data_IF_224323093602
#
_entry.id   IF_224323093602
#
_cell.length_a   1.000
_cell.length_b   1.000
_cell.length_c   1.000
_cell.angle_alpha   90.00
_cell.angle_beta   90.00
_cell.angle_gamma   90.00
#
_symmetry.space_group_name_H-M   'P 1'
#
loop_
_entity.id
_entity.type
_entity.pdbx_description
1 polymer ?
#
# COMPACT_ATOMS: atom_id res chain seq x y z
N UNK A 1 -2.49 9.64 4.42
CA UNK A 1 -3.82 9.15 4.71
C UNK A 1 -4.34 8.60 3.47
N UNK A 2 -3.80 7.65 3.12
CA UNK A 2 -4.57 7.09 1.50
C UNK A 2 -4.96 5.38 2.17
N UNK A 3 -6.72 5.40 2.39
CA UNK A 3 -6.94 4.19 2.83
C UNK A 3 -8.93 4.18 2.91
N UNK A 4 -9.03 5.41 2.67
CA UNK A 4 -10.62 5.50 2.84
C UNK A 4 -11.22 5.74 1.49
N UNK A 5 -10.68 4.85 0.51
CA UNK A 5 -11.15 5.56 -0.99
C UNK A 5 -11.71 4.16 -1.41
N UNK A 6 -13.17 4.55 -2.11
CA UNK A 6 -13.75 3.04 -2.57
C UNK A 6 -14.33 3.34 -3.86
N UNK A 7 -13.29 2.76 -5.09
CA UNK A 7 -13.47 3.10 -6.06
C UNK A 7 -14.45 1.86 -6.78
N UNK A 8 -15.77 2.47 -7.52
CA UNK A 8 -16.38 1.47 -8.21
C UNK A 8 -16.58 1.36 -9.74
N UNK A 9 -15.58 0.98 -10.68
CA UNK A 9 -15.42 0.70 -11.81
C UNK A 9 -16.65 0.20 -13.01
N UNK A 10 -17.41 1.09 -13.73
CA UNK A 10 -18.28 0.23 -14.49
C UNK A 10 -18.30 0.06 -15.49
N UNK A 11 -18.03 -0.71 -16.70
CA UNK A 11 -17.55 -0.89 -17.89
C UNK A 11 -19.19 -1.08 -18.01
N UNK A 12 -19.76 0.34 -19.09
CA UNK A 12 -21.02 0.82 -19.64
C UNK A 12 -20.53 0.10 -20.72
N UNK A 13 -21.63 -0.64 -21.58
CA UNK A 13 -22.53 -1.04 -22.62
C UNK A 13 -23.04 -0.22 -23.34
N UNK A 14 -22.96 1.03 -23.53
CA UNK A 14 -23.64 1.67 -24.57
C UNK A 14 -23.62 1.38 -25.61
N UNK A 15 -24.90 0.44 -26.44
CA UNK A 15 -25.01 -0.40 -27.47
C UNK A 15 -26.03 -0.44 -28.40
N UNK A 16 -26.50 0.29 -28.78
CA UNK A 16 -27.65 0.37 -30.47
C UNK A 16 -26.88 -1.30 -30.94
N UNK A 17 -27.04 -2.45 -31.32
CA UNK A 17 -26.57 -3.51 -31.64
C UNK A 17 -26.68 -2.86 -33.38
N UNK A 18 -25.38 -2.94 -33.86
CA UNK A 18 -25.03 -2.03 -34.94
C UNK A 18 -24.17 -3.12 -35.80
N UNK A 19 -24.66 -3.48 -37.11
CA UNK A 19 -24.02 -4.30 -37.92
C UNK A 19 -23.53 -3.53 -39.02
N UNK A 20 -21.83 -3.58 -39.06
CA UNK A 20 -21.33 -2.70 -40.92
C UNK A 20 -20.88 -4.10 -41.30
N UNK A 21 -20.97 -3.98 -42.87
CA UNK A 21 -20.77 -4.33 -43.68
C UNK A 21 -20.10 -3.79 -44.89
N UNK A 22 -19.03 -4.10 -45.69
CA UNK A 22 -17.98 -3.55 -46.40
C UNK A 22 -18.49 -4.95 -47.83
N UNK A 23 -19.18 -4.11 -48.31
CA UNK A 23 -19.17 -4.98 -49.79
C UNK A 23 -20.02 -6.60 -49.69
N UNK A 24 -20.66 -6.68 -48.58
CA UNK A 24 -21.71 -7.53 -48.39
C UNK A 24 -20.83 -8.78 -46.84
N UNK A 25 -19.21 -8.85 -47.57
CA UNK A 25 -18.11 -8.92 -46.22
C UNK A 25 -18.76 -8.43 -44.32
N UNK A 26 -18.35 -9.22 -43.61
CA UNK A 26 -18.47 -9.07 -42.30
C UNK A 26 -16.67 -8.47 -42.03
N UNK A 27 -16.92 -7.50 -41.05
CA UNK A 27 -15.75 -7.09 -40.59
C UNK A 27 -15.08 -8.18 -40.02
N UNK A 28 -13.44 -8.30 -39.93
CA UNK A 28 -12.58 -9.67 -39.92
C UNK A 28 -12.25 -9.57 -38.33
N UNK A 29 -12.46 -8.18 -37.63
CA UNK A 29 -11.83 -7.48 -36.46
C UNK A 29 -12.80 -6.35 -36.02
N UNK A 30 -13.20 -6.62 -34.48
CA UNK A 30 -14.01 -5.11 -33.83
C UNK A 30 -12.64 -4.93 -33.04
N UNK A 31 -12.34 -3.61 -33.08
CA UNK A 31 -11.55 -2.69 -32.10
C UNK A 31 -12.48 -2.49 -31.35
N UNK A 32 -13.25 -2.34 -30.05
CA UNK A 32 -14.05 -1.79 -29.44
C UNK A 32 -13.03 -1.15 -27.69
N UNK A 33 -13.29 -0.03 -27.51
CA UNK A 33 -12.51 0.87 -26.41
C UNK A 33 -14.25 1.08 -25.55
N UNK A 34 -14.17 0.74 -24.21
CA UNK A 34 -15.36 0.38 -23.39
C UNK A 34 -15.39 1.58 -22.73
N UNK A 35 -16.40 2.71 -22.87
CA UNK A 35 -15.94 3.60 -21.49
C UNK A 35 -16.33 2.91 -20.25
N UNK A 36 -15.39 3.23 -19.45
CA UNK A 36 -15.30 2.77 -18.17
C UNK A 36 -15.46 4.12 -17.22
N UNK A 37 -16.32 4.32 -16.05
CA UNK A 37 -16.85 5.08 -15.53
C UNK A 37 -16.63 4.66 -14.15
N UNK A 38 -15.77 5.67 -13.45
CA UNK A 38 -15.50 5.69 -11.76
C UNK A 38 -16.24 6.64 -11.43
N UNK A 39 -16.89 5.26 -10.17
CA UNK A 39 -17.37 6.65 -8.79
C UNK A 39 -16.83 6.11 -7.85
N UNK A 40 -16.41 7.07 -7.24
CA UNK A 40 -14.93 7.70 -6.39
C UNK A 40 -16.05 8.11 -5.00
N UNK A 41 -15.87 7.10 -3.75
CA UNK A 41 -16.72 7.52 -2.34
C UNK A 41 -15.14 7.58 -1.86
N UNK A 42 -14.97 8.49 -1.23
CA UNK A 42 -14.07 9.06 -0.41
C UNK A 42 -14.61 9.01 1.52
N UNK A 43 -13.94 9.26 2.15
CA UNK A 43 -14.12 9.09 3.45
C UNK A 43 -15.37 7.50 3.77
N UNK A 44 -15.23 6.73 3.54
CA UNK A 44 -16.03 5.74 3.80
C UNK A 44 -15.41 5.47 4.89
N UNK A 45 -16.46 4.88 5.80
CA UNK A 45 -16.25 3.99 7.42
C UNK A 45 -16.35 2.89 6.89
N UNK A 46 -15.50 2.10 7.93
CA UNK A 46 -15.08 0.96 7.67
C UNK A 46 -16.17 -0.09 7.97
N UNK A 47 -16.06 -1.03 7.45
CA UNK A 47 -17.00 -2.49 8.08
C UNK A 47 -17.55 -3.07 6.37
N UNK A 48 -18.35 -3.82 6.01
CA UNK A 48 -19.03 -4.33 4.58
C UNK A 48 -20.26 -3.45 4.70
N UNK A 49 -20.27 -3.04 3.42
CA UNK A 49 -20.87 -1.83 2.34
C UNK A 49 -21.64 -2.58 1.69
N UNK A 50 -23.00 -2.70 1.13
CA UNK A 50 -23.60 -3.12 0.34
C UNK A 50 -23.53 -1.84 -0.90
N UNK A 51 -22.81 -2.24 -2.13
CA UNK A 51 -23.39 -1.28 -3.40
C UNK A 51 -24.40 -2.03 -3.94
N UNK A 52 -25.13 -1.15 -4.60
CA UNK A 52 -26.64 -1.40 -5.42
C UNK A 52 -25.88 -0.37 -6.72
N UNK A 53 -26.20 -1.09 -7.47
CA UNK A 53 -26.03 -0.68 -9.08
C UNK A 53 -27.27 -0.70 -9.71
N UNK A 54 -27.92 0.11 -10.35
CA UNK A 54 -29.04 0.54 -11.11
C UNK A 54 -28.83 1.30 -12.22
N UNK A 55 -29.49 0.69 -13.44
CA UNK A 55 -29.67 1.50 -14.72
C UNK A 55 -31.20 2.07 -14.59
N UNK A 56 -31.32 3.41 -15.52
CA UNK A 56 -32.58 3.97 -16.33
C UNK A 56 -33.53 3.43 -16.83
N UNK A 57 -33.31 2.01 -16.55
CA UNK A 57 -34.48 0.84 -17.29
C UNK A 57 -35.08 -0.48 -16.70
N UNK A 58 -34.01 -0.19 -14.73
CA UNK A 58 -34.86 -1.31 -13.87
C UNK A 58 -34.27 -2.27 -13.94
N UNK A 59 -32.97 -2.63 -14.56
CA UNK A 59 -31.36 -3.49 -14.08
C UNK A 59 -31.13 -2.78 -13.18
N UNK A 60 -30.93 -4.26 -12.34
CA UNK A 60 -30.82 -4.24 -10.54
C UNK A 60 -29.71 -5.05 -10.61
N UNK A 61 -28.14 -4.55 -9.79
CA UNK A 61 -27.00 -5.43 -9.49
C UNK A 61 -26.92 -5.20 -7.97
N UNK A 62 -26.32 -6.42 -7.32
CA UNK A 62 -25.43 -5.97 -5.85
C UNK A 62 -24.27 -6.54 -5.70
N UNK A 63 -23.48 -5.64 -5.23
CA UNK A 63 -22.31 -6.13 -5.03
C UNK A 63 -21.98 -6.11 -3.29
N UNK A 64 -21.06 -6.39 -2.50
CA UNK A 64 -20.61 -6.04 -1.42
C UNK A 64 -19.03 -5.87 -1.65
N UNK A 65 -18.50 -4.63 -1.02
CA UNK A 65 -17.13 -4.17 -0.74
C UNK A 65 -16.90 -4.26 1.38
N UNK A 66 -15.63 -4.78 1.64
CA UNK A 66 -15.49 -4.60 2.96
C UNK A 66 -14.14 -3.74 2.59
N UNK A 67 -14.51 -2.43 3.91
CA UNK A 67 -13.75 -1.47 4.10
C UNK A 67 -13.28 -1.91 5.38
N UNK A 68 -11.37 -1.95 4.73
CA UNK A 68 -10.58 -2.64 6.40
C UNK A 68 -11.54 -1.12 7.27
N UNK A 69 -11.20 -1.77 8.74
CA UNK A 69 -11.30 -1.24 9.81
C UNK A 69 -9.98 -0.80 9.81
N UNK A 70 -9.43 0.36 10.09
CA UNK A 70 -8.32 1.13 10.00
C UNK A 70 -7.43 0.25 11.50
N UNK A 71 -6.36 -0.85 11.28
CA UNK A 71 -5.59 -0.99 12.06
C UNK A 71 -5.45 -0.22 12.99
N UNK A 72 -5.01 0.18 13.94
CA UNK A 72 -4.63 0.90 14.98
C UNK A 72 -2.66 1.16 13.86
N UNK A 73 -2.36 0.01 13.07
CA UNK A 73 -1.14 0.19 12.57
C UNK A 73 -1.39 0.51 11.05
N UNK A 74 -2.24 0.60 10.55
CA UNK A 74 -2.86 1.54 9.33
C UNK A 74 -2.99 2.87 9.27
N UNK A 75 -2.27 3.54 10.18
CA UNK A 75 -2.60 4.80 11.10
C UNK A 75 -1.58 6.02 10.20
N UNK A 76 -0.71 5.66 8.89
CA UNK A 76 -0.05 6.85 9.08
C UNK A 76 1.42 6.70 9.77
N UNK A 77 2.36 7.26 8.90
CA UNK A 77 3.77 7.14 9.53
C UNK A 77 3.54 7.92 11.24
N UNK A 78 4.14 6.88 12.14
CA UNK A 78 3.62 7.56 13.97
C UNK A 78 4.15 8.99 13.66
N UNK A 79 3.90 9.51 14.80
CA UNK A 79 4.52 11.03 14.89
C UNK A 79 6.15 11.25 15.63
N UNK A 80 6.73 10.20 16.34
CA UNK A 80 7.69 9.77 16.19
C UNK A 80 8.70 9.63 14.96
N UNK A 81 8.45 8.96 14.00
CA UNK A 81 8.92 8.87 12.81
C UNK A 81 8.68 9.62 11.65
N UNK A 82 7.75 10.61 11.74
CA UNK A 82 7.36 11.82 10.84
C UNK A 82 8.46 13.05 11.45
N UNK A 83 8.71 12.85 12.98
CA UNK A 83 9.31 13.74 13.06
C UNK A 83 10.83 13.80 12.91
N UNK A 84 11.23 12.44 12.89
CA UNK A 84 12.82 11.40 12.75
C UNK A 84 12.89 11.49 11.31
N UNK A 85 12.17 12.19 10.60
CA UNK A 85 11.87 11.99 8.78
C UNK A 85 12.16 13.38 8.54
N UNK A 86 11.66 14.49 9.28
CA UNK A 86 12.24 16.26 9.14
C UNK A 86 13.32 16.19 9.54
N UNK A 87 14.09 15.61 10.68
CA UNK A 87 15.48 15.83 10.67
C UNK A 87 16.33 15.56 10.02
N UNK A 88 15.83 14.06 9.42
CA UNK A 88 16.91 13.19 8.25
C UNK A 88 16.58 14.45 6.92
N UNK A 89 15.42 14.82 6.50
CA UNK A 89 15.80 15.98 5.33
C UNK A 89 16.09 17.20 5.79
N UNK A 90 16.41 17.80 6.96
CA UNK A 90 16.56 18.70 7.42
C UNK A 90 18.71 18.93 7.75
N UNK A 91 18.69 17.85 7.42
CA UNK A 91 19.81 17.37 7.68
C UNK A 91 20.66 17.58 9.17
N UNK A 92 19.91 17.66 10.35
CA UNK A 92 19.87 18.06 11.59
C UNK A 92 20.32 16.40 12.22
N UNK A 93 20.23 15.48 11.56
CA UNK A 93 20.59 14.07 12.29
C UNK A 93 22.30 13.82 11.56
N UNK A 94 23.26 14.00 12.78
CA UNK A 94 24.69 13.90 12.14
C UNK A 94 24.34 12.41 11.58
N UNK A 95 24.23 11.59 12.29
CA UNK A 95 24.23 10.18 11.20
C UNK A 95 23.10 9.67 11.40
N UNK A 96 22.52 9.95 9.42
CA UNK A 96 21.53 9.14 9.25
C UNK A 96 21.33 7.85 8.96
N UNK A 97 20.18 7.16 9.41
CA UNK A 97 20.37 5.61 8.83
C UNK A 97 20.55 5.39 7.46
N UNK A 98 21.29 4.35 7.04
CA UNK A 98 20.80 3.79 5.36
C UNK A 98 19.52 4.05 4.63
N UNK A 99 18.87 3.36 5.48
CA UNK A 99 17.11 2.77 5.22
C UNK A 99 16.62 2.80 6.58
N UNK A 100 15.12 2.92 6.40
CA UNK A 100 14.47 2.41 7.20
C UNK A 100 13.04 1.68 5.92
N UNK A 101 12.67 0.89 6.23
CA UNK A 101 11.85 0.40 5.55
C UNK A 101 10.75 -0.39 6.61
N UNK A 102 9.41 -0.03 6.85
CA UNK A 102 8.31 -1.20 7.20
C UNK A 102 8.02 -2.23 6.81
N UNK A 103 7.63 -3.10 7.75
CA UNK A 103 7.16 -4.36 7.84
C UNK A 103 6.21 -4.74 7.98
N UNK A 104 5.61 -5.57 7.89
CA UNK A 104 4.17 -5.93 8.73
C UNK A 104 5.07 -7.55 9.30
N UNK A 105 5.09 -7.38 10.68
CA UNK A 105 5.65 -8.61 11.05
C UNK A 105 4.82 -9.13 12.16
N UNK A 106 4.18 -10.33 12.52
CA UNK A 106 3.31 -11.34 13.69
C UNK A 106 1.92 -10.53 13.66
N UNK A 107 1.49 -9.41 12.76
CA UNK A 107 0.28 -9.09 12.91
C UNK A 107 0.51 -7.38 13.17
N UNK A 108 1.67 -7.11 13.50
CA UNK A 108 2.28 -5.71 13.99
C UNK A 108 3.38 -4.81 13.00
N UNK A 109 2.80 -3.67 12.80
CA UNK A 109 4.01 -2.79 12.53
C UNK A 109 5.21 -2.87 12.26
N UNK A 110 6.50 -2.63 12.20
CA UNK A 110 7.68 -2.97 12.68
C UNK A 110 8.53 -1.99 11.32
N UNK A 111 9.38 -1.28 12.10
CA UNK A 111 10.33 -0.79 11.29
C UNK A 111 11.91 -0.78 11.15
N UNK A 112 12.56 -1.43 10.40
CA UNK A 112 13.84 -2.03 10.21
C UNK A 112 14.27 -0.76 10.11
N UNK A 113 15.51 -0.74 10.45
CA UNK A 113 16.74 0.73 10.68
C UNK A 113 18.03 0.02 10.18
N UNK A 114 18.69 0.55 9.09
CA UNK A 114 19.75 -0.11 8.24
C UNK A 114 20.77 1.44 9.25
N UNK A 115 22.04 1.09 9.78
CA UNK A 115 22.61 1.96 10.42
C UNK A 115 23.57 2.36 8.99
N UNK A 116 24.65 3.54 9.11
CA UNK A 116 25.00 4.03 8.08
C UNK A 116 26.66 3.31 7.47
N UNK A 117 26.86 2.84 9.18
CA UNK A 117 28.22 1.71 9.36
C UNK A 117 28.10 0.94 8.95
N UNK A 118 28.40 0.09 8.36
CA UNK A 118 29.08 -1.62 8.30
C UNK A 118 29.13 -2.42 9.51
N UNK A 119 29.39 -1.78 10.68
CA UNK A 119 30.37 -2.29 12.20
C UNK A 119 28.62 -2.10 12.92
N UNK A 120 27.88 -1.23 12.78
CA UNK A 120 26.94 -1.24 13.40
C UNK A 120 25.90 -1.77 13.10
N UNK A 121 24.83 -2.47 14.49
CA UNK A 121 23.72 -3.25 14.35
C UNK A 121 22.40 -2.08 13.78
N UNK A 122 21.69 -2.93 12.75
CA UNK A 122 20.68 -2.21 12.35
C UNK A 122 20.05 -2.68 13.59
N UNK A 123 18.78 -1.67 13.83
CA UNK A 123 17.64 -1.93 14.55
C UNK A 123 16.32 -2.25 13.81
N UNK A 124 15.38 -3.07 15.08
CA UNK A 124 14.01 -3.06 14.19
C UNK A 124 13.03 -2.64 15.77
N UNK A 125 12.36 -1.98 15.47
CA UNK A 125 11.58 -1.06 16.23
C UNK A 125 10.08 -1.58 16.15
N UNK A 126 9.24 -1.27 16.90
CA UNK A 126 7.55 -1.05 16.76
C UNK A 126 7.24 -0.12 16.18
N UNK A 127 5.75 0.11 16.37
CA UNK A 127 4.69 1.10 16.03
C UNK A 127 5.29 2.64 17.10
N UNK A 128 5.59 2.35 18.09
CA UNK A 128 5.80 2.88 19.71
C UNK A 128 7.44 3.43 19.63
N UNK A 129 8.05 3.34 18.97
CA UNK A 129 9.25 3.78 19.31
C UNK A 129 10.25 2.92 19.92
N UNK A 130 9.80 1.77 20.41
CA UNK A 130 10.14 0.58 21.01
C UNK A 130 10.97 -0.62 20.54
N UNK A 131 12.38 -0.53 20.63
CA UNK A 131 13.33 -1.22 19.98
C UNK A 131 13.30 -3.08 20.49
N UNK A 132 12.60 -3.61 19.33
CA UNK A 132 12.69 -5.53 19.32
C UNK A 132 13.66 -5.69 19.45
N UNK A 133 14.70 -5.26 19.03
CA UNK A 133 16.34 -5.78 18.73
C UNK A 133 17.00 -5.48 17.38
N UNK A 134 18.25 -6.42 17.45
CA UNK A 134 19.27 -6.23 16.49
C UNK A 134 18.85 -7.20 15.46
N UNK A 135 18.87 -7.51 14.73
CA UNK A 135 18.42 -8.92 13.39
C UNK A 135 19.51 -8.91 12.74
N UNK A 136 20.89 -8.03 12.07
CA UNK A 136 21.60 -7.63 11.53
C UNK A 136 22.45 -6.74 11.83
N UNK A 137 23.90 -6.55 11.27
CA UNK A 137 24.80 -5.75 11.10
C UNK A 137 25.51 -6.06 12.45
N UNK A 138 26.58 -5.04 13.40
CA UNK A 138 27.47 -5.27 13.66
C UNK A 138 28.63 -5.97 13.28
N UNK A 139 29.85 -6.53 14.12
CA UNK A 139 31.48 -6.69 13.60
C UNK A 139 30.87 -8.15 12.68
N UNK A 140 30.17 -8.97 12.93
CA UNK A 140 29.63 -10.01 12.08
C UNK A 140 28.89 -10.58 11.63
N UNK A 141 27.56 -9.21 10.98
CA UNK A 141 26.96 -9.25 10.40
C UNK A 141 25.85 -9.80 10.72
N UNK A 142 25.16 -10.60 12.34
CA UNK A 142 24.94 -11.58 12.60
C UNK A 142 23.79 -11.03 13.47
N UNK A 143 23.69 -9.50 13.78
CA UNK A 143 23.25 -8.82 15.26
C UNK A 143 23.34 -9.48 16.19
N UNK A 144 22.31 -8.94 17.13
CA UNK A 144 22.39 -9.60 18.38
C UNK A 144 22.49 -11.31 18.78
N UNK A 145 21.90 -12.10 17.65
CA UNK A 145 21.66 -13.58 17.71
C UNK A 145 20.67 -13.98 18.54
N UNK A 146 19.79 -12.87 18.59
CA UNK A 146 18.32 -13.44 19.81
C UNK A 146 17.21 -13.13 18.81
N UNK A 147 17.31 -11.75 17.90
CA UNK A 147 16.35 -11.08 17.16
C UNK A 147 15.78 -11.97 15.74
N UNK A 148 15.02 -12.69 15.95
CA UNK A 148 14.44 -13.87 14.49
C UNK A 148 13.79 -12.91 13.56
N UNK A 149 14.32 -12.08 13.00
CA UNK A 149 13.82 -10.94 11.69
C UNK A 149 14.44 -11.14 10.37
N UNK A 150 13.75 -11.42 9.38
CA UNK A 150 14.94 -11.76 8.05
C UNK A 150 13.96 -10.73 7.29
N UNK A 151 14.78 -9.20 7.05
CA UNK A 151 13.92 -8.45 5.94
C UNK A 151 13.68 -8.96 4.64
N UNK A 152 14.87 -9.45 4.30
CA UNK A 152 14.94 -10.07 2.79
C UNK A 152 14.11 -11.04 1.73
N UNK A 153 13.71 -11.68 3.36
CA UNK A 153 12.22 -12.34 3.26
C UNK A 153 10.93 -12.04 2.84
N UNK A 154 10.69 -10.80 2.96
CA UNK A 154 9.29 -10.37 3.18
C UNK A 154 9.12 -9.09 2.12
N UNK A 155 8.12 -8.76 1.77
CA UNK A 155 7.89 -7.57 0.82
C UNK A 155 7.85 -6.35 2.27
N UNK A 156 8.35 -4.91 2.08
CA UNK A 156 8.52 -3.82 2.84
C UNK A 156 8.05 -2.84 2.08
N UNK A 157 7.64 -1.68 2.41
CA UNK A 157 7.34 -0.20 2.41
C UNK A 157 8.91 0.67 2.55
N UNK A 158 9.37 1.27 1.51
CA UNK A 158 10.46 2.16 1.81
C UNK A 158 10.35 3.21 2.51
N UNK A 159 10.53 3.60 3.41
CA UNK A 159 10.05 5.03 3.82
C UNK A 159 11.17 6.14 3.64
N UNK A 160 12.57 5.94 4.13
CA UNK A 160 13.43 6.40 3.87
C UNK A 160 14.62 5.69 2.97
N UNK A 161 15.54 6.26 1.89
CA UNK A 161 16.25 6.07 1.12
C UNK A 161 17.35 5.39 1.58
N UNK A 162 17.79 3.87 0.68
CA UNK A 162 19.17 3.78 0.27
C UNK A 162 19.95 4.81 -1.01
N UNK A 163 20.62 5.48 -0.93
CA UNK A 163 21.24 5.76 -2.20
C UNK A 163 21.99 5.48 -3.16
#
# INVERSE_FOLDING_TARGET
MEGDTVTVSLSVFVGIAVRVRLDGQEATRVDQELPTLDYVFEKVAPGEHSIEIRDVVGFREMASVTVAEPSPDAGGTPDWLTEWLDDLESGREENPPQSITQYEYGGETVYYVVKACCDQFSDLLNAEDILIGHPDGGITGQGDGRTSFLPYAREGIEIWPIP
#
